data_IF_718604396899
#
_entry.id   IF_718604396899
#
_cell.length_a   1.000
_cell.length_b   1.000
_cell.length_c   1.000
_cell.angle_alpha   90.00
_cell.angle_beta   90.00
_cell.angle_gamma   90.00
#
_symmetry.space_group_name_H-M   'P 1'
#
loop_
_entity.id
_entity.type
_entity.pdbx_description
1 polymer ?
#
# COMPACT_ATOMS: atom_id res chain seq x y z
N UNK A 1 0.17 -9.69 26.79
CA UNK A 1 0.93 -11.26 26.96
C UNK A 1 1.79 -11.08 28.27
N UNK A 2 1.69 -12.26 29.23
CA UNK A 2 2.52 -12.60 30.19
C UNK A 2 3.81 -12.65 29.26
N UNK A 3 4.95 -12.25 30.56
CA UNK A 3 6.52 -12.76 29.74
C UNK A 3 6.38 -14.31 29.72
N UNK A 4 6.95 -14.93 29.21
CA UNK A 4 7.27 -16.60 28.88
C UNK A 4 8.25 -16.94 29.97
N UNK A 5 9.11 -16.19 30.23
CA UNK A 5 10.79 -15.68 30.53
C UNK A 5 11.20 -15.08 31.23
N UNK A 6 11.30 -14.96 32.74
CA UNK A 6 12.30 -14.46 33.57
C UNK A 6 13.32 -13.48 33.18
N UNK A 7 13.23 -12.03 33.31
CA UNK A 7 13.85 -11.07 32.84
C UNK A 7 15.70 -11.60 33.61
N UNK A 8 16.39 -11.91 33.21
CA UNK A 8 17.97 -12.29 33.90
C UNK A 8 18.68 -11.64 33.34
N UNK A 9 19.20 -10.70 33.79
CA UNK A 9 20.62 -10.06 33.49
C UNK A 9 21.91 -10.79 32.94
N UNK A 10 22.06 -10.14 31.47
CA UNK A 10 23.04 -10.52 30.20
C UNK A 10 24.48 -10.62 30.62
N UNK A 11 25.40 -11.49 30.22
CA UNK A 11 26.56 -10.63 30.38
C UNK A 11 27.21 -9.42 29.04
N UNK A 12 27.87 -8.71 29.37
CA UNK A 12 28.64 -7.53 29.12
C UNK A 12 28.87 -7.65 27.84
N UNK A 13 29.22 -8.53 27.10
CA UNK A 13 29.92 -9.68 25.90
C UNK A 13 28.84 -9.25 24.77
N UNK A 14 27.60 -10.19 25.37
CA UNK A 14 26.29 -10.44 24.55
C UNK A 14 25.82 -8.96 23.77
N UNK A 15 25.78 -7.89 25.14
CA UNK A 15 25.11 -6.87 25.14
C UNK A 15 26.10 -6.30 23.89
N UNK A 16 27.19 -6.32 24.40
CA UNK A 16 28.18 -5.28 23.13
C UNK A 16 27.94 -6.25 22.24
N UNK A 17 27.97 -7.25 21.43
CA UNK A 17 27.56 -7.88 20.17
C UNK A 17 26.52 -7.18 19.63
N UNK A 18 25.09 -7.21 20.64
CA UNK A 18 23.81 -7.08 19.55
C UNK A 18 24.04 -5.08 19.39
N UNK A 19 23.88 -4.49 20.87
CA UNK A 19 24.48 -3.52 20.67
C UNK A 19 25.55 -2.79 19.81
N UNK A 20 26.39 -3.14 19.42
CA UNK A 20 27.53 -3.04 18.32
C UNK A 20 27.03 -3.54 17.05
N UNK A 21 26.19 -4.37 17.23
CA UNK A 21 25.86 -4.86 15.39
C UNK A 21 24.94 -3.83 15.08
N UNK A 22 23.76 -3.26 16.24
CA UNK A 22 22.95 -1.88 15.47
C UNK A 22 23.89 -0.67 15.31
N UNK A 23 25.25 0.00 16.45
CA UNK A 23 25.69 0.87 15.86
C UNK A 23 26.60 0.86 14.62
N UNK A 24 26.72 -0.18 14.17
CA UNK A 24 27.38 -0.81 12.99
C UNK A 24 26.41 -0.35 11.76
N UNK A 25 25.07 -0.91 11.80
CA UNK A 25 24.19 -0.61 11.05
C UNK A 25 24.20 0.65 10.61
N UNK A 26 23.49 1.11 11.73
CA UNK A 26 23.54 2.60 11.18
C UNK A 26 24.60 3.22 10.89
N UNK A 27 25.83 3.52 11.85
CA UNK A 27 26.90 3.76 11.20
C UNK A 27 27.14 3.79 9.72
N UNK A 28 26.77 2.77 9.17
CA UNK A 28 27.08 2.43 7.75
C UNK A 28 26.39 3.31 6.72
N UNK A 29 25.08 3.55 7.30
CA UNK A 29 24.47 4.46 6.56
C UNK A 29 24.69 6.09 7.14
N UNK A 30 25.30 6.28 8.02
CA UNK A 30 25.34 7.74 8.36
C UNK A 30 26.61 7.73 7.73
N UNK A 31 28.02 6.87 7.44
CA UNK A 31 29.13 7.12 7.12
C UNK A 31 29.01 6.92 5.75
N UNK A 32 27.83 6.30 4.99
CA UNK A 32 27.85 6.07 3.24
C UNK A 32 27.26 7.94 3.11
N UNK A 33 26.42 8.68 3.69
CA UNK A 33 26.32 9.60 3.32
C UNK A 33 27.29 10.53 3.63
N UNK A 34 28.13 10.43 4.05
CA UNK A 34 29.67 11.56 4.21
C UNK A 34 30.82 10.96 3.30
N UNK A 35 30.51 9.75 2.64
CA UNK A 35 31.57 9.18 1.88
C UNK A 35 32.73 8.20 2.01
N UNK A 36 32.39 7.93 4.12
CA UNK A 36 33.34 6.84 4.49
C UNK A 36 32.36 5.85 5.23
N UNK A 37 31.60 4.83 4.38
CA UNK A 37 30.92 3.60 4.70
C UNK A 37 31.79 3.12 5.75
N UNK A 38 32.98 2.58 5.80
CA UNK A 38 33.79 1.73 6.68
C UNK A 38 34.06 1.93 7.75
N UNK A 39 34.43 3.56 7.78
CA UNK A 39 34.28 4.34 9.15
C UNK A 39 33.58 4.50 9.97
N UNK A 40 32.10 4.57 9.04
CA UNK A 40 30.70 5.01 9.95
C UNK A 40 30.40 3.53 10.38
N UNK A 41 31.00 2.55 10.02
CA UNK A 41 30.65 0.97 10.79
C UNK A 41 30.95 0.63 11.94
N UNK A 42 32.71 1.35 11.71
CA UNK A 42 33.43 1.12 13.02
C UNK A 42 33.12 2.26 14.36
N UNK A 43 32.72 3.52 13.70
CA UNK A 43 32.74 4.60 15.02
C UNK A 43 31.55 3.78 15.49
N UNK A 44 30.54 3.85 14.17
CA UNK A 44 28.43 3.64 15.18
C UNK A 44 28.63 2.01 16.22
N UNK A 45 29.81 1.36 15.91
CA UNK A 45 29.96 0.18 16.56
C UNK A 45 30.73 0.62 17.61
N UNK A 46 31.45 1.33 18.27
CA UNK A 46 32.25 1.27 19.31
C UNK A 46 31.34 2.37 20.27
N UNK A 47 30.56 3.60 19.40
CA UNK A 47 30.32 4.58 20.34
C UNK A 47 29.24 4.01 20.87
N UNK A 48 28.52 2.54 20.49
CA UNK A 48 27.58 1.82 20.64
C UNK A 48 27.57 0.96 22.39
N UNK A 49 28.89 0.45 21.76
CA UNK A 49 29.55 -0.52 23.05
C UNK A 49 29.89 0.29 24.11
N UNK A 50 30.37 1.42 23.76
CA UNK A 50 30.40 2.69 24.86
C UNK A 50 29.65 2.72 25.54
N UNK A 51 28.71 3.41 24.67
CA UNK A 51 27.11 3.33 25.53
C UNK A 51 26.79 2.40 26.52
N UNK A 52 26.68 1.17 26.12
CA UNK A 52 26.39 0.63 26.37
C UNK A 52 27.33 -0.14 27.98
N UNK A 53 29.02 0.13 28.10
CA UNK A 53 29.25 0.01 29.07
C UNK A 53 28.48 1.07 29.95
N UNK A 54 28.86 2.25 29.66
CA UNK A 54 28.41 3.31 30.87
C UNK A 54 26.79 2.87 31.47
N UNK A 55 26.21 2.63 30.54
CA UNK A 55 24.60 2.17 30.84
C UNK A 55 24.66 1.31 32.48
N UNK A 56 25.85 0.34 31.50
CA UNK A 56 25.17 -1.28 32.50
C UNK A 56 26.06 -0.85 33.67
N UNK A 57 27.65 -0.06 33.67
CA UNK A 57 28.01 0.30 34.76
C UNK A 57 27.91 1.54 36.33
N UNK A 58 27.61 2.25 35.22
CA UNK A 58 27.33 3.81 35.74
C UNK A 58 25.77 3.55 36.22
N UNK A 59 24.70 4.23 35.25
CA UNK A 59 23.90 4.34 35.06
C UNK A 59 22.87 3.69 35.79
N UNK A 60 23.17 2.34 35.99
CA UNK A 60 21.96 1.60 36.13
C UNK A 60 20.46 1.54 36.53
N UNK A 61 19.76 2.43 35.54
CA UNK A 61 18.56 2.70 35.58
C UNK A 61 18.03 3.32 34.26
N UNK A 62 17.13 2.59 33.40
CA UNK A 62 16.84 2.63 32.20
C UNK A 62 16.19 4.37 32.09
N UNK A 63 15.23 4.68 32.89
CA UNK A 63 14.75 5.85 32.74
C UNK A 63 15.49 7.24 32.81
N UNK A 64 16.31 6.97 33.62
CA UNK A 64 17.60 8.34 33.30
C UNK A 64 18.22 7.94 32.12
N UNK A 65 18.87 6.45 32.08
CA UNK A 65 19.83 6.52 31.13
C UNK A 65 19.18 6.93 29.72
N UNK A 66 17.70 6.62 29.31
CA UNK A 66 17.12 6.85 27.90
C UNK A 66 17.12 8.62 28.11
N UNK A 67 16.65 8.98 28.90
CA UNK A 67 16.13 10.69 29.12
C UNK A 67 18.17 11.46 28.97
N UNK A 68 19.08 10.86 29.12
CA UNK A 68 19.94 11.16 29.29
C UNK A 68 20.73 11.08 27.63
N UNK A 69 20.11 9.87 27.01
CA UNK A 69 20.84 9.86 25.71
C UNK A 69 19.86 10.55 24.55
N UNK A 70 18.72 10.75 25.23
CA UNK A 70 17.73 11.44 24.48
C UNK A 70 18.15 13.28 24.15
N UNK A 71 18.53 13.76 25.59
CA UNK A 71 19.32 14.79 25.77
C UNK A 71 20.63 14.80 24.70
N UNK A 72 21.59 14.31 25.20
CA UNK A 72 22.54 14.15 24.33
C UNK A 72 22.14 14.21 22.58
N UNK A 73 21.37 13.54 22.08
CA UNK A 73 21.24 12.76 21.24
C UNK A 73 20.21 14.22 20.40
N UNK A 74 19.74 14.82 21.38
CA UNK A 74 19.10 16.44 21.16
C UNK A 74 19.89 17.42 20.46
N UNK A 75 20.38 17.37 21.62
CA UNK A 75 21.86 18.51 21.44
C UNK A 75 22.71 18.45 19.96
N UNK A 76 23.53 17.41 19.89
CA UNK A 76 24.29 16.80 18.85
C UNK A 76 23.42 17.21 17.36
N UNK A 77 21.91 16.54 17.39
CA UNK A 77 21.58 16.83 16.40
C UNK A 77 21.37 18.22 16.12
N UNK A 78 20.38 19.38 17.67
CA UNK A 78 20.75 20.75 17.06
C UNK A 78 22.01 21.46 16.84
N UNK A 79 23.39 20.53 17.11
CA UNK A 79 24.19 21.22 16.79
C UNK A 79 24.89 21.13 14.93
N UNK A 80 24.07 20.09 14.44
CA UNK A 80 24.38 19.46 13.39
C UNK A 80 23.52 20.23 12.19
N UNK A 81 22.14 20.50 12.33
CA UNK A 81 21.21 20.95 12.17
C UNK A 81 19.82 21.42 12.13
N UNK A 82 19.63 22.43 13.13
CA UNK A 82 18.77 22.50 13.66
C UNK A 82 17.35 21.76 14.19
N UNK A 83 16.64 22.38 14.58
CA UNK A 83 15.53 21.52 15.47
C UNK A 83 15.15 20.64 14.82
N UNK A 84 15.13 20.24 13.57
CA UNK A 84 14.24 19.04 12.97
C UNK A 84 15.39 17.42 13.07
N UNK A 85 17.19 18.09 13.14
CA UNK A 85 18.40 16.81 13.27
C UNK A 85 18.03 16.55 14.96
N UNK A 86 17.79 17.77 15.97
CA UNK A 86 17.59 17.65 17.56
C UNK A 86 16.64 16.34 17.63
N UNK A 87 15.32 16.57 17.54
CA UNK A 87 14.30 15.75 17.19
C UNK A 87 14.41 14.15 16.95
N UNK A 88 14.98 13.98 15.85
CA UNK A 88 15.65 12.91 15.32
C UNK A 88 16.37 12.08 16.44
N UNK A 89 18.08 13.16 16.44
CA UNK A 89 18.96 12.95 17.11
C UNK A 89 18.55 12.17 18.68
N UNK A 90 17.19 13.12 19.19
CA UNK A 90 16.89 12.86 20.38
C UNK A 90 15.88 11.40 20.34
N UNK A 91 15.03 11.12 19.40
CA UNK A 91 14.47 9.82 19.14
C UNK A 91 15.49 8.62 18.88
N UNK A 92 16.41 9.07 18.10
CA UNK A 92 17.91 8.17 18.23
C UNK A 92 18.54 7.48 19.16
N UNK A 93 18.58 8.54 20.38
CA UNK A 93 19.55 8.19 21.56
C UNK A 93 18.31 7.71 22.45
N UNK A 94 17.24 8.02 22.69
CA UNK A 94 16.45 7.06 23.42
C UNK A 94 16.15 5.64 22.98
N UNK A 95 16.11 5.92 22.11
CA UNK A 95 16.05 4.12 21.22
C UNK A 95 17.42 3.52 21.52
N UNK A 96 18.48 4.40 21.42
CA UNK A 96 19.54 3.44 21.89
C UNK A 96 19.36 3.40 23.22
N UNK A 97 19.15 3.91 24.44
CA UNK A 97 18.90 3.30 25.30
C UNK A 97 18.31 2.71 25.87
N UNK A 98 17.23 2.48 25.29
CA UNK A 98 16.17 1.28 24.88
C UNK A 98 16.79 -0.31 25.02
N UNK A 99 17.15 0.30 23.72
CA UNK A 99 18.14 -1.35 23.38
C UNK A 99 18.74 -1.84 24.51
N UNK A 100 20.00 -1.30 24.81
CA UNK A 100 21.00 -1.41 25.15
C UNK A 100 20.35 -2.19 26.62
N UNK A 101 19.26 -1.42 27.36
CA UNK A 101 18.29 -2.29 28.52
C UNK A 101 17.75 -3.57 27.93
N UNK A 102 17.00 -3.16 26.91
CA UNK A 102 16.35 -4.63 26.19
C UNK A 102 17.53 -5.85 25.93
N UNK A 103 18.67 -5.78 25.86
CA UNK A 103 19.53 -6.87 25.52
C UNK A 103 20.00 -7.43 27.06
N UNK A 104 20.46 -5.94 27.61
CA UNK A 104 21.22 -6.31 28.92
C UNK A 104 20.28 -7.35 30.04
N UNK A 105 18.59 -6.72 29.74
CA UNK A 105 18.08 -7.55 30.82
C UNK A 105 17.20 -8.83 30.17
N UNK A 106 17.64 -8.90 28.69
CA UNK A 106 17.29 -10.32 28.33
C UNK A 106 15.89 -10.26 27.71
N UNK A 107 15.09 -9.32 27.65
CA UNK A 107 13.81 -9.19 27.28
C UNK A 107 13.77 -9.46 26.00
N UNK A 108 14.60 -9.32 24.87
CA UNK A 108 14.50 -10.26 23.98
C UNK A 108 13.65 -11.53 23.62
N UNK A 109 14.13 -12.04 25.05
CA UNK A 109 13.85 -13.60 25.44
C UNK A 109 11.97 -13.73 25.90
N UNK A 110 11.95 -12.71 26.51
CA UNK A 110 10.26 -12.23 27.44
C UNK A 110 9.32 -13.23 26.98
N UNK A 111 9.41 -13.19 25.40
CA UNK A 111 7.87 -12.87 24.77
C UNK A 111 8.02 -14.41 23.53
N UNK A 112 9.33 -14.81 23.56
CA UNK A 112 9.91 -16.11 22.69
C UNK A 112 9.61 -17.35 23.94
N UNK A 113 9.44 -18.97 23.54
CA UNK A 113 9.04 -19.86 24.19
C UNK A 113 10.33 -20.09 24.39
N UNK A 114 10.74 -20.49 25.87
CA UNK A 114 12.09 -21.04 26.69
C UNK A 114 13.02 -22.02 25.61
N UNK A 115 12.25 -23.31 25.26
CA UNK A 115 13.05 -24.34 24.50
C UNK A 115 13.33 -24.03 23.39
N UNK A 116 12.93 -22.36 22.64
CA UNK A 116 13.73 -22.45 21.24
C UNK A 116 15.63 -22.30 21.42
N UNK A 117 15.59 -22.49 20.60
CA UNK A 117 17.70 -22.63 20.41
C UNK A 117 18.51 -21.22 20.02
N UNK A 118 19.78 -21.27 20.46
CA UNK A 118 19.41 -19.38 19.99
C UNK A 118 20.19 -19.26 18.72
N UNK A 119 19.95 -20.22 17.35
CA UNK A 119 19.62 -20.27 15.92
C UNK A 119 17.87 -19.76 15.60
N UNK A 120 17.22 -20.36 16.34
CA UNK A 120 15.83 -20.49 16.14
C UNK A 120 15.15 -19.06 16.92
N UNK A 121 15.88 -18.48 17.89
CA UNK A 121 15.69 -16.67 18.25
C UNK A 121 16.27 -16.07 16.98
N UNK A 122 17.72 -16.19 16.57
CA UNK A 122 18.11 -15.60 15.34
C UNK A 122 17.16 -15.52 14.19
N UNK A 123 17.15 -16.65 14.13
CA UNK A 123 15.90 -16.53 12.71
C UNK A 123 14.78 -15.95 13.04
N UNK A 124 13.67 -15.90 14.18
CA UNK A 124 13.13 -14.76 14.42
C UNK A 124 13.23 -13.82 14.39
N UNK A 125 14.03 -13.07 15.28
CA UNK A 125 14.72 -11.79 14.95
C UNK A 125 14.76 -11.57 13.87
N UNK A 126 15.75 -12.38 12.89
CA UNK A 126 16.12 -11.64 11.77
C UNK A 126 15.31 -12.19 10.54
N UNK A 127 13.85 -12.84 10.54
CA UNK A 127 12.86 -12.37 9.69
C UNK A 127 12.13 -11.46 10.09
N UNK A 128 11.49 -10.99 11.39
CA UNK A 128 11.22 -9.89 11.72
C UNK A 128 12.27 -8.72 11.27
N UNK A 129 13.32 -8.40 10.99
CA UNK A 129 14.01 -7.78 10.22
C UNK A 129 13.80 -7.50 9.00
N UNK A 130 13.84 -8.35 8.09
CA UNK A 130 13.98 -8.83 7.15
C UNK A 130 12.57 -7.47 6.06
N UNK A 131 11.45 -8.65 7.35
CA UNK A 131 10.55 -8.09 7.16
C UNK A 131 9.80 -6.21 7.47
N UNK A 132 10.32 -5.97 8.20
CA UNK A 132 10.80 -4.64 8.71
C UNK A 132 11.12 -3.54 7.84
N UNK A 133 12.77 -4.00 7.42
CA UNK A 133 13.14 -3.64 5.84
C UNK A 133 12.18 -3.69 4.67
N UNK A 134 11.48 -4.72 4.75
CA UNK A 134 10.77 -4.57 3.55
C UNK A 134 9.45 -3.60 3.43
N UNK A 135 8.51 -3.46 4.97
CA UNK A 135 7.61 -2.68 5.25
C UNK A 135 8.43 -1.40 4.84
N UNK A 136 9.47 -0.82 5.47
CA UNK A 136 9.64 0.40 5.24
C UNK A 136 10.31 1.35 3.88
N UNK A 137 10.80 -0.36 3.05
CA UNK A 137 11.25 0.03 1.79
C UNK A 137 9.97 0.05 0.45
N UNK A 138 8.64 -0.80 0.94
CA UNK A 138 7.51 -0.64 0.55
C UNK A 138 6.87 1.12 0.87
N UNK A 139 6.71 1.13 2.32
CA UNK A 139 6.10 2.77 2.53
C UNK A 139 6.80 3.83 2.20
N UNK A 140 8.05 3.84 2.28
CA UNK A 140 9.02 5.36 2.26
C UNK A 140 8.32 5.91 1.31
N UNK A 141 8.08 5.75 0.18
CA UNK A 141 7.44 6.29 -1.01
C UNK A 141 6.35 7.13 -1.02
N UNK A 142 5.26 6.47 -0.11
CA UNK A 142 4.76 7.51 0.36
C UNK A 142 4.84 8.33 1.23
N UNK A 143 5.78 7.70 1.99
CA UNK A 143 5.81 8.83 3.08
C UNK A 143 6.86 10.42 2.40
N UNK A 144 7.59 10.18 1.24
CA UNK A 144 8.07 11.07 0.48
C UNK A 144 7.32 11.84 -0.20
N UNK A 145 6.69 10.92 -1.06
CA UNK A 145 5.28 11.65 -1.32
C UNK A 145 4.07 12.39 -0.99
N UNK A 146 4.11 12.44 0.30
CA UNK A 146 3.15 12.80 1.44
C UNK A 146 3.95 14.65 1.77
N UNK A 147 5.19 14.85 2.37
CA UNK A 147 5.55 16.06 2.48
C UNK A 147 6.00 17.09 1.12
N UNK A 148 6.40 16.15 -0.09
CA UNK A 148 6.98 16.73 -1.34
C UNK A 148 5.47 17.44 -2.14
N UNK A 149 3.91 16.84 -1.38
CA UNK A 149 3.04 17.53 -2.09
C UNK A 149 2.93 19.16 -1.65
N UNK A 150 3.40 19.14 -0.57
CA UNK A 150 3.33 20.69 -0.12
C UNK A 150 4.40 21.61 -0.47
N UNK A 151 5.29 21.00 -0.98
CA UNK A 151 6.52 22.40 -1.89
C UNK A 151 6.50 23.31 -2.22
N UNK A 152 6.39 23.92 -2.07
CA UNK A 152 6.25 25.56 -2.39
C UNK A 152 7.09 25.80 -3.87
N UNK A 153 7.69 24.91 -4.21
CA UNK A 153 8.48 24.91 -5.42
C UNK A 153 7.22 23.47 -6.48
N UNK A 154 7.94 24.33 -8.11
CA UNK A 154 7.48 23.25 -8.80
C UNK A 154 8.18 22.31 -9.49
N UNK A 155 9.17 21.20 -8.34
CA UNK A 155 9.86 20.27 -8.57
C UNK A 155 9.34 19.43 -7.32
N UNK A 156 9.78 18.23 -7.73
CA UNK A 156 10.05 17.05 -6.94
C UNK A 156 11.10 16.47 -6.50
N UNK A 157 11.42 17.79 -5.74
CA UNK A 157 13.11 17.64 -4.84
C UNK A 157 12.86 18.20 -3.39
N UNK A 158 13.19 18.37 -2.65
CA UNK A 158 13.29 18.41 -1.08
C UNK A 158 14.03 19.89 -1.69
N UNK A 159 13.40 20.60 -0.75
CA UNK A 159 14.76 21.97 -0.85
C UNK A 159 15.08 21.92 0.43
N UNK A 160 16.05 23.31 0.79
CA UNK A 160 16.95 23.01 2.14
C UNK A 160 15.43 24.08 2.83
N UNK A 161 14.25 24.98 2.26
CA UNK A 161 14.03 25.37 3.37
C UNK A 161 12.63 24.32 3.73
N UNK A 162 12.56 23.08 3.38
CA UNK A 162 11.57 21.91 3.53
C UNK A 162 12.70 21.32 4.67
N UNK A 163 13.69 20.89 4.25
CA UNK A 163 14.40 19.98 5.15
C UNK A 163 14.64 21.04 6.55
N UNK A 164 14.55 22.47 6.92
CA UNK A 164 14.52 22.81 7.94
C UNK A 164 13.47 23.51 8.58
N UNK A 165 12.46 22.65 7.70
CA UNK A 165 10.96 22.97 8.61
C UNK A 165 10.45 24.31 8.17
N UNK A 166 11.08 25.80 7.43
CA UNK A 166 10.73 26.39 7.28
C UNK A 166 9.36 26.49 6.34
N UNK A 167 8.68 27.53 6.92
CA UNK A 167 7.30 27.81 6.50
C UNK A 167 7.43 27.86 4.70
N UNK A 168 8.66 28.90 4.61
CA UNK A 168 8.50 28.79 3.19
C UNK A 168 8.97 28.03 2.45
N UNK A 169 9.24 27.08 2.35
CA UNK A 169 9.14 25.73 2.04
C UNK A 169 7.88 25.10 1.55
N UNK A 170 6.75 25.32 2.19
CA UNK A 170 5.80 24.39 1.79
C UNK A 170 4.92 25.56 1.42
N UNK A 171 3.73 24.77 0.69
CA UNK A 171 2.30 25.83 0.40
C UNK A 171 1.54 24.83 0.27
N UNK A 172 0.24 25.26 -0.38
CA UNK A 172 -1.09 24.49 -0.59
C UNK A 172 -1.39 24.85 -2.15
N UNK A 173 -0.78 25.40 -2.74
CA UNK A 173 -0.68 25.85 -4.04
C UNK A 173 -1.14 24.76 -5.55
N UNK A 174 -0.43 23.48 -4.91
CA UNK A 174 -1.07 22.27 -5.80
C UNK A 174 -2.29 22.07 -5.25
N UNK A 175 -2.77 21.81 -4.13
CA UNK A 175 -4.09 21.46 -3.78
C UNK A 175 -5.14 22.49 -4.39
N UNK A 176 -4.64 23.96 -4.29
CA UNK A 176 -5.45 25.00 -4.52
C UNK A 176 -5.46 24.50 -6.05
N UNK A 177 -4.77 24.19 -7.29
CA UNK A 177 -5.03 24.35 -8.56
C UNK A 177 -5.91 22.50 -8.74
N UNK A 178 -5.74 21.72 -7.99
CA UNK A 178 -6.46 21.00 -8.35
C UNK A 178 -7.85 20.82 -7.99
N UNK A 179 -8.20 21.88 -6.85
CA UNK A 179 -9.60 22.04 -6.67
C UNK A 179 -10.05 23.35 -7.39
N UNK A 180 -8.84 24.08 -8.09
CA UNK A 180 -9.83 25.12 -9.30
C UNK A 180 -9.57 24.89 -10.62
N UNK A 181 -8.88 24.08 -11.17
CA UNK A 181 -8.82 23.89 -12.27
C UNK A 181 -9.47 22.83 -13.07
N UNK A 182 -10.04 23.26 -14.19
CA UNK A 182 -11.12 22.81 -14.71
C UNK A 182 -10.83 20.67 -15.53
N UNK A 183 -9.47 20.81 -15.81
CA UNK A 183 -9.28 19.55 -16.46
C UNK A 183 -9.35 18.87 -15.21
N UNK A 184 -8.79 19.09 -14.15
CA UNK A 184 -8.45 18.03 -13.05
C UNK A 184 -9.55 17.73 -12.55
N UNK A 185 -10.62 18.85 -11.75
CA UNK A 185 -11.71 18.91 -11.79
C UNK A 185 -12.60 17.73 -12.62
N UNK A 186 -12.48 17.71 -13.77
CA UNK A 186 -13.48 17.12 -15.06
C UNK A 186 -12.91 15.82 -14.75
N UNK A 187 -11.32 15.42 -14.80
CA UNK A 187 -10.52 13.98 -14.65
C UNK A 187 -11.42 13.48 -12.91
N UNK A 188 -11.44 14.24 -12.24
CA UNK A 188 -12.02 13.68 -10.88
C UNK A 188 -13.13 13.23 -11.25
N UNK A 189 -14.31 13.93 -11.10
CA UNK A 189 -15.48 13.75 -11.66
C UNK A 189 -15.85 12.08 -12.62
N UNK A 190 -14.96 12.53 -13.96
CA UNK A 190 -14.87 11.21 -14.32
C UNK A 190 -14.53 9.57 -13.75
N UNK A 191 -13.76 9.76 -13.09
CA UNK A 191 -13.24 8.78 -12.06
C UNK A 191 -14.50 8.10 -11.49
N UNK A 192 -14.85 9.49 -10.96
CA UNK A 192 -15.80 8.84 -10.10
C UNK A 192 -17.55 8.66 -10.17
N UNK A 193 -17.83 9.07 -11.54
CA UNK A 193 -18.70 8.29 -12.59
C UNK A 193 -18.29 6.68 -13.06
N UNK A 194 -17.17 6.90 -14.03
CA UNK A 194 -16.75 5.23 -14.85
C UNK A 194 -16.75 4.35 -13.63
N UNK A 195 -15.72 4.42 -12.45
CA UNK A 195 -15.37 3.68 -11.83
C UNK A 195 -16.62 2.96 -11.12
N UNK A 196 -17.67 3.44 -10.24
CA UNK A 196 -18.46 3.00 -9.53
C UNK A 196 -19.11 2.20 -10.65
N UNK A 197 -19.87 2.88 -11.64
CA UNK A 197 -20.57 2.24 -12.15
C UNK A 197 -20.18 0.66 -12.88
N UNK A 198 -18.96 0.91 -13.64
CA UNK A 198 -18.20 -0.07 -13.84
C UNK A 198 -18.14 -1.34 -12.84
N UNK A 199 -17.71 -1.02 -11.68
CA UNK A 199 -17.30 -1.76 -10.28
C UNK A 199 -18.82 -2.76 -10.36
N UNK A 200 -20.36 -2.13 -10.19
CA UNK A 200 -21.25 -2.35 -10.45
C UNK A 200 -21.49 -3.54 -11.15
N UNK A 201 -21.25 -3.44 -12.42
CA UNK A 201 -21.54 -4.25 -13.57
C UNK A 201 -20.66 -5.22 -13.17
N UNK A 202 -19.22 -5.39 -12.94
CA UNK A 202 -18.48 -6.13 -12.71
C UNK A 202 -18.90 -6.92 -11.65
N UNK A 203 -19.18 -6.46 -10.59
CA UNK A 203 -20.23 -6.98 -9.59
C UNK A 203 -21.06 -7.81 -9.55
N UNK A 204 -22.03 -7.44 -10.69
CA UNK A 204 -23.25 -8.33 -11.25
C UNK A 204 -22.82 -9.59 -11.87
N UNK A 205 -22.59 -8.81 -13.10
CA UNK A 205 -21.69 -10.23 -14.11
C UNK A 205 -21.05 -11.51 -13.22
N UNK A 206 -20.01 -10.69 -12.48
CA UNK A 206 -18.66 -11.40 -12.26
C UNK A 206 -19.52 -12.46 -11.01
N UNK A 207 -20.56 -11.78 -10.50
CA UNK A 207 -20.81 -13.24 -9.23
C UNK A 207 -22.01 -13.62 -9.81
N UNK A 208 -23.05 -13.51 -10.77
CA UNK A 208 -23.26 -14.66 -11.25
C UNK A 208 -23.07 -15.29 -12.19
N UNK A 209 -21.63 -15.16 -13.13
CA UNK A 209 -20.78 -15.73 -13.62
C UNK A 209 -20.13 -16.77 -12.64
N UNK A 210 -20.09 -16.29 -11.55
CA UNK A 210 -18.74 -17.26 -10.15
C UNK A 210 -20.10 -18.33 -9.78
N UNK A 211 -21.22 -17.96 -9.33
CA UNK A 211 -22.78 -18.66 -9.12
C UNK A 211 -22.61 -20.04 -10.30
N UNK A 212 -22.78 -19.25 -11.49
CA UNK A 212 -22.99 -20.30 -12.76
C UNK A 212 -22.12 -21.55 -12.81
N UNK A 213 -20.40 -20.47 -12.42
CA UNK A 213 -19.54 -21.67 -13.27
C UNK A 213 -19.21 -23.01 -11.70
N UNK A 214 -19.79 -22.23 -10.49
CA UNK A 214 -19.88 -23.32 -9.44
C UNK A 214 -20.60 -24.23 -9.47
N UNK A 215 -21.09 -24.62 -10.38
CA UNK A 215 -22.17 -25.77 -10.65
C UNK A 215 -21.71 -26.67 -11.28
N UNK A 216 -21.73 -28.02 -10.76
CA UNK A 216 -20.91 -29.16 -10.86
C UNK A 216 -21.25 -30.12 -12.51
N UNK A 217 -22.10 -29.31 -13.35
CA UNK A 217 -22.84 -29.68 -14.59
C UNK A 217 -22.51 -29.14 -15.76
N UNK A 218 -21.83 -27.51 -15.68
CA UNK A 218 -21.36 -27.12 -16.36
C UNK A 218 -20.58 -27.72 -17.37
N UNK A 219 -20.85 -27.91 -18.69
CA UNK A 219 -19.81 -28.68 -19.70
C UNK A 219 -18.72 -27.39 -20.07
N UNK A 220 -17.76 -27.72 -20.10
CA UNK A 220 -16.16 -27.20 -20.27
C UNK A 220 -16.11 -25.89 -19.18
N UNK A 221 -16.49 -25.93 -18.34
CA UNK A 221 -16.49 -25.18 -17.28
C UNK A 221 -15.08 -24.31 -16.89
N UNK A 222 -14.14 -25.59 -17.38
CA UNK A 222 -12.57 -25.11 -16.98
C UNK A 222 -12.30 -24.02 -18.44
N UNK A 223 -12.65 -24.04 -19.41
CA UNK A 223 -12.15 -23.29 -20.24
C UNK A 223 -13.01 -22.07 -20.00
N UNK A 224 -14.45 -22.02 -20.37
CA UNK A 224 -15.07 -20.64 -20.04
C UNK A 224 -14.67 -20.24 -18.63
N UNK A 225 -14.17 -20.42 -17.59
CA UNK A 225 -13.38 -19.83 -16.70
C UNK A 225 -11.79 -19.34 -16.83
N UNK A 226 -11.37 -20.19 -18.13
CA UNK A 226 -9.59 -19.74 -18.56
C UNK A 226 -10.18 -17.91 -19.32
N UNK A 227 -11.54 -18.09 -19.91
CA UNK A 227 -11.75 -17.26 -20.61
C UNK A 227 -12.26 -15.85 -20.20
N UNK A 228 -12.76 -16.49 -18.86
CA UNK A 228 -13.66 -15.17 -18.08
C UNK A 228 -12.08 -14.23 -17.70
N UNK A 229 -11.42 -15.32 -17.09
CA UNK A 229 -10.07 -14.49 -16.27
C UNK A 229 -9.09 -14.42 -17.33
N UNK A 230 -8.92 -14.23 -18.58
CA UNK A 230 -7.95 -13.82 -19.55
C UNK A 230 -7.74 -12.47 -19.86
N UNK A 231 -8.58 -11.59 -19.65
CA UNK A 231 -8.49 -10.04 -19.14
C UNK A 231 -7.16 -9.90 -18.44
N UNK A 232 -7.28 -10.37 -17.47
CA UNK A 232 -6.38 -10.20 -16.29
C UNK A 232 -4.91 -10.79 -16.57
N UNK A 233 -4.87 -11.61 -17.37
CA UNK A 233 -3.50 -12.48 -17.71
C UNK A 233 -2.77 -12.06 -18.79
N UNK A 234 -3.84 -11.65 -19.93
CA UNK A 234 -2.94 -10.78 -21.20
C UNK A 234 -2.43 -9.72 -21.14
N UNK A 235 -1.25 -9.30 -21.65
CA UNK A 235 -0.78 -7.82 -21.14
C UNK A 235 -1.77 -6.55 -21.46
N UNK A 236 -2.19 -5.92 -20.70
CA UNK A 236 -3.11 -5.12 -20.89
C UNK A 236 -3.17 -4.31 -21.94
N UNK A 237 -2.01 -3.75 -22.43
CA UNK A 237 -1.90 -2.70 -23.82
C UNK A 237 -2.68 -4.11 -24.88
N UNK A 238 -2.38 -5.22 -25.11
CA UNK A 238 -3.14 -6.02 -26.48
C UNK A 238 -4.74 -6.35 -26.18
N UNK A 239 -5.18 -6.23 -24.76
CA UNK A 239 -6.06 -5.97 -24.49
C UNK A 239 -6.90 -4.85 -24.83
N UNK A 240 -6.47 -3.63 -24.71
CA UNK A 240 -6.91 -2.32 -24.68
C UNK A 240 -6.84 -1.72 -26.18
N UNK A 241 -6.38 -3.13 -26.91
CA UNK A 241 -5.90 -2.57 -28.39
C UNK A 241 -7.28 -3.10 -29.10
N UNK A 242 -7.51 -3.95 -28.94
CA UNK A 242 -8.06 -5.15 -28.63
C UNK A 242 -9.61 -4.48 -28.97
N UNK A 243 -9.98 -4.25 -27.59
CA UNK A 243 -11.44 -3.15 -27.06
C UNK A 243 -11.33 -2.00 -27.70
N UNK A 244 -10.46 -1.23 -28.40
CA UNK A 244 -10.55 -0.28 -29.25
C UNK A 244 -11.20 -0.47 -30.61
N UNK A 245 -10.68 -1.60 -31.38
CA UNK A 245 -11.30 -1.71 -32.26
C UNK A 245 -12.93 -2.18 -32.16
N UNK A 246 -12.95 -3.26 -31.02
CA UNK A 246 -14.45 -3.49 -30.88
C UNK A 246 -15.51 -2.51 -30.67
N UNK A 247 -14.91 -1.62 -29.48
CA UNK A 247 -15.73 -0.55 -29.06
C UNK A 247 -15.91 0.67 -29.89
N UNK A 248 -14.60 0.64 -30.90
CA UNK A 248 -15.25 1.62 -31.78
C UNK A 248 -16.08 1.23 -32.74
N UNK A 249 -16.41 0.14 -33.21
CA UNK A 249 -17.32 -0.72 -33.95
C UNK A 249 -19.12 -0.19 -33.09
N UNK A 250 -18.86 -0.50 -32.17
CA UNK A 250 -19.87 -0.99 -31.02
C UNK A 250 -20.37 0.96 -31.19
N UNK A 251 -19.72 2.04 -30.84
CA UNK A 251 -19.97 3.00 -30.74
C UNK A 251 -20.43 3.76 -32.13
N UNK A 252 -19.85 3.38 -33.07
CA UNK A 252 -20.37 3.97 -34.19
C UNK A 252 -21.68 3.35 -34.41
N UNK A 253 -22.19 2.16 -34.36
CA UNK A 253 -23.76 1.58 -34.23
C UNK A 253 -24.50 2.40 -33.24
N UNK A 254 -24.16 2.50 -31.93
CA UNK A 254 -24.77 3.37 -30.95
C UNK A 254 -24.80 4.89 -31.53
N UNK A 255 -24.17 5.63 -31.63
CA UNK A 255 -24.31 6.90 -32.98
C UNK A 255 -25.51 6.88 -34.26
N UNK A 256 -25.25 6.10 -34.75
CA UNK A 256 -25.54 5.81 -36.45
C UNK A 256 -26.79 5.27 -36.15
N UNK A 257 -26.85 4.44 -35.50
CA UNK A 257 -28.73 3.68 -35.32
C UNK A 257 -29.03 4.07 -34.13
N UNK A 258 -29.02 4.28 -33.28
CA UNK A 258 -29.20 4.75 -31.81
C UNK A 258 -29.58 6.34 -31.77
N UNK A 259 -29.30 6.95 -32.34
CA UNK A 259 -28.59 8.45 -32.56
C UNK A 259 -28.16 9.08 -31.48
N UNK A 260 -27.53 7.95 -30.44
CA UNK A 260 -26.95 8.30 -29.05
C UNK A 260 -26.03 9.42 -29.15
N UNK A 261 -25.51 10.65 -28.27
CA UNK A 261 -25.00 11.56 -27.92
C UNK A 261 -23.56 10.74 -27.73
N UNK A 262 -22.66 11.40 -28.85
CA UNK A 262 -20.96 11.17 -28.73
C UNK A 262 -20.19 10.81 -27.27
N UNK A 263 -20.78 11.62 -26.27
CA UNK A 263 -20.01 11.97 -25.56
C UNK A 263 -20.70 10.81 -24.03
N UNK A 264 -21.86 10.73 -24.39
CA UNK A 264 -23.05 9.24 -23.78
C UNK A 264 -22.21 8.28 -24.33
N UNK A 265 -22.01 7.83 -25.75
CA UNK A 265 -21.65 6.56 -26.02
C UNK A 265 -19.91 6.38 -25.50
N UNK A 266 -19.18 7.80 -25.63
CA UNK A 266 -18.00 7.38 -24.85
C UNK A 266 -17.52 7.47 -23.45
N UNK A 267 -18.62 7.47 -22.70
CA UNK A 267 -18.87 6.57 -21.43
C UNK A 267 -19.33 5.27 -21.37
N UNK A 268 -20.31 5.37 -21.98
CA UNK A 268 -20.49 3.68 -22.29
C UNK A 268 -19.59 2.72 -22.83
N UNK A 269 -18.90 3.25 -23.51
CA UNK A 269 -17.56 2.40 -23.93
C UNK A 269 -16.46 2.16 -23.09
N UNK A 270 -16.02 3.39 -22.59
CA UNK A 270 -15.34 3.17 -21.12
C UNK A 270 -15.94 2.58 -20.11
N UNK A 271 -16.52 2.80 -19.78
CA UNK A 271 -17.51 2.02 -18.71
C UNK A 271 -17.60 0.58 -18.83
N UNK A 272 -17.75 0.16 -19.89
CA UNK A 272 -17.91 -1.43 -20.26
C UNK A 272 -16.65 -1.95 -20.68
N UNK A 273 -15.76 -1.19 -20.67
CA UNK A 273 -14.00 -1.50 -20.85
C UNK A 273 -13.81 -2.13 -19.70
N UNK A 274 -14.18 -1.24 -18.69
CA UNK A 274 -13.16 -1.32 -17.35
C UNK A 274 -14.37 -2.38 -16.49
N UNK A 275 -14.95 -2.51 -16.83
CA UNK A 275 -16.24 -3.58 -16.34
C UNK A 275 -15.69 -4.44 -16.71
N UNK A 276 -15.29 -4.98 -17.75
CA UNK A 276 -14.52 -6.39 -18.35
C UNK A 276 -13.10 -6.61 -17.59
N UNK A 277 -12.45 -5.90 -17.32
CA UNK A 277 -11.01 -5.79 -16.54
C UNK A 277 -11.28 -6.03 -14.86
N UNK A 278 -12.76 -5.82 -14.03
CA UNK A 278 -13.13 -6.07 -12.94
C UNK A 278 -14.05 -7.38 -12.62
N UNK A 279 -14.41 -7.92 -14.01
CA UNK A 279 -14.96 -9.34 -13.78
C UNK A 279 -14.48 -10.19 -13.39
N UNK A 280 -13.05 -10.57 -13.93
CA UNK A 280 -11.83 -11.72 -13.33
C UNK A 280 -12.13 -11.37 -11.47
N UNK A 281 -11.88 -10.38 -11.25
CA UNK A 281 -11.44 -10.22 -9.89
C UNK A 281 -13.38 -10.42 -9.13
N UNK A 282 -13.77 -10.71 -9.51
CA UNK A 282 -14.99 -10.85 -8.68
C UNK A 282 -15.31 -12.43 -9.04
N UNK A 283 -15.20 -12.87 -10.24
CA UNK A 283 -15.09 -14.50 -10.10
C UNK A 283 -14.20 -15.11 -9.65
N UNK A 284 -13.13 -14.72 -8.91
CA UNK A 284 -12.34 -15.52 -8.44
C UNK A 284 -12.61 -15.48 -6.82
N UNK A 285 -12.86 -14.07 -6.37
CA UNK A 285 -13.04 -13.77 -4.89
C UNK A 285 -14.69 -14.68 -4.46
N UNK A 286 -15.34 -14.34 -5.51
CA UNK A 286 -16.57 -15.17 -5.27
C UNK A 286 -16.63 -16.64 -5.32
N UNK A 287 -15.91 -17.41 -6.70
CA UNK A 287 -16.03 -18.59 -6.58
C UNK A 287 -14.82 -19.57 -5.05
N UNK A 288 -14.19 -18.35 -4.79
CA UNK A 288 -13.12 -19.11 -3.59
C UNK A 288 -14.60 -18.62 -2.85
N UNK A 289 -15.35 -18.25 -2.11
CA UNK A 289 -16.12 -17.96 -1.06
C UNK A 289 -17.02 -19.62 -1.35
N UNK A 290 -17.42 -19.44 -2.69
CA UNK A 290 -18.60 -20.61 -2.89
C UNK A 290 -18.19 -22.11 -2.55
N UNK A 291 -16.28 -22.41 -2.93
CA UNK A 291 -15.61 -23.30 -2.60
C UNK A 291 -16.28 -23.99 -1.25
N UNK A 292 -16.47 -22.80 0.05
CA UNK A 292 -16.79 -23.42 1.38
C UNK A 292 -18.26 -23.19 1.50
N UNK A 293 -18.67 -22.81 0.42
CA UNK A 293 -20.51 -23.27 0.86
C UNK A 293 -21.07 -24.37 0.78
N UNK A 294 -21.44 -25.09 2.07
CA UNK A 294 -22.53 -26.10 2.44
C UNK A 294 -24.09 -25.32 1.20
N UNK A 295 -24.20 -26.54 0.38
CA UNK A 295 -25.48 -26.79 -0.38
C UNK A 295 -26.31 -27.07 0.17
N UNK A 296 -26.29 -28.11 1.58
CA UNK A 296 -27.32 -28.33 2.33
C UNK A 296 -28.25 -27.12 2.75
N UNK A 297 -28.00 -25.92 2.91
CA UNK A 297 -28.65 -25.14 3.13
C UNK A 297 -29.61 -24.40 1.78
N UNK A 298 -28.99 -24.50 0.62
CA UNK A 298 -30.14 -24.18 -0.30
C UNK A 298 -31.35 -24.75 -0.88
N UNK A 299 -30.66 -26.51 -0.81
CA UNK A 299 -31.62 -27.62 -0.51
C UNK A 299 -33.08 -27.20 0.64
N UNK A 300 -32.27 -26.95 2.14
CA UNK A 300 -33.55 -26.89 3.20
C UNK A 300 -34.70 -25.78 2.94
N UNK A 301 -33.64 -24.70 2.30
CA UNK A 301 -34.82 -23.24 2.03
C UNK A 301 -35.75 -24.04 1.37
N UNK A 302 -35.34 -24.70 0.12
CA UNK A 302 -36.16 -25.53 -0.94
C UNK A 302 -37.14 -26.43 -0.18
N UNK A 303 -37.21 -26.89 0.29
CA UNK A 303 -37.86 -28.11 1.75
C UNK A 303 -38.88 -27.01 2.19
N UNK A 304 -38.31 -25.91 2.59
CA UNK A 304 -39.32 -25.03 3.38
C UNK A 304 -40.12 -23.80 2.49
N UNK A 305 -39.73 -24.25 1.26
CA UNK A 305 -40.66 -23.47 0.51
C UNK A 305 -40.58 -22.13 -0.74
N UNK A 306 -39.30 -21.98 0.02
CA UNK A 306 -38.75 -20.61 -0.76
C UNK A 306 -38.43 -21.16 -2.24
N UNK A 307 -38.55 -19.86 -2.77
CA UNK A 307 -38.21 -19.51 -4.37
C UNK A 307 -36.76 -19.61 -4.58
N UNK A 308 -36.42 -20.40 -5.87
CA UNK A 308 -34.44 -19.82 -5.79
C UNK A 308 -34.40 -18.18 -5.83
N UNK A 309 -34.71 -17.35 -5.86
CA UNK A 309 -34.36 -15.64 -5.75
C UNK A 309 -34.63 -15.45 -4.24
N UNK A 310 -35.62 -15.64 -3.80
CA UNK A 310 -35.38 -15.76 -1.83
C UNK A 310 -34.51 -16.75 -1.58
N UNK A 311 -34.41 -17.81 -2.13
CA UNK A 311 -33.25 -18.72 -1.66
C UNK A 311 -31.54 -17.68 -2.01
N UNK A 312 -31.28 -17.18 -3.12
CA UNK A 312 -30.17 -16.17 -3.51
C UNK A 312 -30.39 -15.12 -2.79
N UNK A 313 -31.31 -14.54 -2.38
CA UNK A 313 -31.14 -13.45 -1.28
C UNK A 313 -31.07 -13.73 -0.12
N UNK A 314 -31.61 -14.64 0.17
CA UNK A 314 -31.69 -14.71 1.90
C UNK A 314 -30.67 -15.53 2.36
N UNK A 315 -30.30 -16.55 1.79
CA UNK A 315 -29.23 -17.94 1.93
C UNK A 315 -27.86 -17.55 1.39
N UNK A 316 -27.98 -17.73 0.07
CA UNK A 316 -26.46 -17.52 -0.22
C UNK A 316 -25.98 -16.25 -0.30
N UNK A 317 -26.38 -15.08 -0.62
CA UNK A 317 -25.72 -13.82 -1.07
C UNK A 317 -24.96 -13.50 0.47
N UNK A 318 -26.03 -13.32 1.56
CA UNK A 318 -25.06 -13.36 2.87
C UNK A 318 -23.78 -14.14 3.03
N UNK A 319 -23.91 -15.22 2.61
CA UNK A 319 -23.40 -16.44 2.83
C UNK A 319 -21.98 -15.84 1.91
N UNK A 320 -21.96 -15.56 0.45
CA UNK A 320 -21.20 -15.50 -0.31
C UNK A 320 -20.48 -13.65 -0.14
N UNK A 321 -21.29 -12.70 0.40
CA UNK A 321 -21.10 -11.41 0.81
C UNK A 321 -19.58 -10.87 0.89
N UNK A 322 -18.87 -11.62 1.68
CA UNK A 322 -17.50 -11.27 1.83
C UNK A 322 -16.86 -11.38 0.72
N UNK A 323 -17.05 -12.65 -0.07
CA UNK A 323 -16.36 -12.74 -1.57
C UNK A 323 -16.95 -11.47 -2.36
N UNK A 324 -17.95 -11.19 -2.40
CA UNK A 324 -18.82 -9.85 -3.28
C UNK A 324 -17.84 -8.76 -2.93
N UNK A 325 -17.88 -8.49 -1.89
CA UNK A 325 -17.45 -6.75 -0.91
C UNK A 325 -16.06 -7.07 -1.60
N UNK A 326 -15.12 -8.02 -1.30
CA UNK A 326 -13.82 -7.76 -1.80
C UNK A 326 -13.81 -7.79 -3.53
N UNK A 327 -14.10 -8.50 -4.11
CA UNK A 327 -14.29 -8.86 -5.49
C UNK A 327 -14.61 -7.32 -6.02
N UNK A 328 -15.42 -6.44 -5.31
CA UNK A 328 -16.14 -5.40 -5.51
C UNK A 328 -15.04 -4.32 -5.70
N UNK A 329 -14.02 -4.03 -4.25
CA UNK A 329 -13.30 -3.55 -3.82
C UNK A 329 -12.69 -3.76 -4.82
N UNK A 330 -11.75 -5.08 -5.38
CA UNK A 330 -10.39 -5.02 -6.12
C UNK A 330 -11.13 -4.87 -7.66
N UNK A 331 -12.50 -4.67 -8.24
CA UNK A 331 -12.61 -4.00 -9.37
C UNK A 331 -13.26 -2.68 -9.38
N UNK A 332 -12.86 -1.90 -8.49
CA UNK A 332 -13.47 -0.50 -8.59
C UNK A 332 -11.98 -0.16 -8.12
N UNK A 333 -10.95 -0.57 -7.43
CA UNK A 333 -9.43 -0.16 -7.49
C UNK A 333 -8.67 -0.03 -8.97
N UNK A 334 -9.18 -1.59 -9.24
CA UNK A 334 -8.49 -1.52 -10.77
C UNK A 334 -9.27 -0.73 -11.72
N UNK A 335 -10.52 -0.47 -12.06
CA UNK A 335 -11.36 0.37 -12.84
C UNK A 335 -10.93 1.99 -12.28
N UNK A 336 -10.55 2.21 -11.00
CA UNK A 336 -9.86 3.83 -10.35
C UNK A 336 -9.18 3.91 -10.85
N UNK A 337 -8.00 2.79 -10.98
CA UNK A 337 -6.41 3.52 -11.31
C UNK A 337 -6.05 3.10 -12.56
N UNK A 338 -7.14 2.95 -13.68
CA UNK A 338 -6.74 2.57 -15.18
C UNK A 338 -6.39 3.67 -16.01
N UNK A 339 -5.34 3.38 -16.38
CA UNK A 339 -5.11 4.59 -17.64
C UNK A 339 -5.01 3.97 -18.76
N UNK A 340 -4.22 2.82 -19.08
CA UNK A 340 -4.07 2.59 -20.41
C UNK A 340 -5.48 1.86 -21.21
N UNK A 341 -6.66 1.45 -20.91
CA UNK A 341 -7.77 0.91 -21.38
C UNK A 341 -8.51 2.67 -21.90
N UNK A 342 -8.51 3.00 -20.94
CA UNK A 342 -8.89 4.59 -20.83
C UNK A 342 -8.07 5.41 -22.06
N UNK A 343 -6.95 5.53 -22.31
CA UNK A 343 -6.31 6.22 -23.45
C UNK A 343 -6.72 5.30 -24.50
N UNK A 344 -7.28 4.29 -25.31
CA UNK A 344 -7.45 3.74 -25.92
C UNK A 344 -9.15 3.69 -26.26
N UNK A 345 -9.47 3.34 -25.31
CA UNK A 345 -11.09 3.62 -25.42
C UNK A 345 -12.01 4.57 -25.39
N UNK A 346 -11.27 5.60 -24.95
CA UNK A 346 -11.88 6.89 -24.37
C UNK A 346 -11.50 8.11 -25.19
N UNK A 347 -12.13 9.18 -25.09
CA UNK A 347 -11.46 10.67 -26.01
C UNK A 347 -11.16 11.36 -24.99
N UNK A 348 -10.85 12.93 -24.99
CA UNK A 348 -10.90 13.80 -24.12
C UNK A 348 -11.81 14.67 -23.32
N UNK A 349 -13.11 14.11 -23.22
CA UNK A 349 -14.26 13.87 -22.69
C UNK A 349 -14.40 12.77 -21.04
N UNK A 350 -13.80 11.88 -21.55
CA UNK A 350 -13.85 10.76 -20.31
C UNK A 350 -12.08 10.80 -19.77
N UNK A 351 -11.47 11.73 -20.03
CA UNK A 351 -10.42 11.45 -19.61
C UNK A 351 -10.41 11.37 -17.93
N UNK A 352 -9.75 10.48 -17.33
CA UNK A 352 -9.84 10.27 -15.96
C UNK A 352 -8.86 10.83 -15.38
N UNK A 353 -8.73 10.75 -14.15
CA UNK A 353 -7.99 10.86 -13.18
C UNK A 353 -6.47 10.35 -13.16
N UNK A 354 -6.34 9.07 -13.48
CA UNK A 354 -5.03 8.05 -13.26
C UNK A 354 -4.51 9.02 -14.95
N UNK A 355 -5.16 9.33 -16.02
CA UNK A 355 -4.89 9.83 -17.21
C UNK A 355 -4.22 11.48 -17.29
N UNK A 356 -5.25 12.02 -16.54
CA UNK A 356 -4.52 13.38 -16.46
C UNK A 356 -3.27 12.93 -15.27
N UNK A 357 -3.24 12.97 -14.47
CA UNK A 357 -1.72 12.15 -13.38
C UNK A 357 -0.48 11.75 -14.47
N UNK A 358 -0.89 10.84 -15.81
CA UNK A 358 0.01 10.57 -16.58
C UNK A 358 0.59 11.43 -17.78
N UNK A 359 -0.71 12.38 -18.20
CA UNK A 359 -0.45 12.87 -18.66
C UNK A 359 0.57 13.86 -18.72
N UNK A 360 0.06 15.10 -17.00
CA UNK A 360 0.73 15.98 -16.66
C UNK A 360 2.48 15.60 -16.01
N UNK A 361 2.82 14.20 -15.91
CA UNK A 361 3.87 13.54 -15.81
C UNK A 361 4.81 13.47 -16.80
N UNK A 362 4.37 13.37 -17.64
CA UNK A 362 5.22 13.47 -19.54
C UNK A 362 5.01 14.70 -20.01
N UNK A 363 4.42 15.89 -19.41
CA UNK A 363 4.28 17.24 -20.16
C UNK A 363 4.69 18.18 -19.25
N UNK A 364 4.22 18.82 -18.08
CA UNK A 364 4.39 19.57 -17.13
C UNK A 364 5.27 19.11 -15.91
N UNK A 365 5.49 18.28 -15.34
CA UNK A 365 6.12 17.85 -14.11
C UNK A 365 5.71 18.65 -13.10
N UNK A 366 4.46 18.49 -12.85
CA UNK A 366 3.91 19.74 -11.58
C UNK A 366 3.68 18.95 -10.42
N UNK A 367 4.04 19.18 -9.59
CA UNK A 367 3.89 18.66 -7.89
C UNK A 367 2.21 18.63 -7.44
N UNK A 368 1.33 19.29 -8.55
CA UNK A 368 0.07 18.76 -8.40
C UNK A 368 -0.53 17.69 -8.50
N UNK A 369 0.43 16.66 -9.01
CA UNK A 369 0.32 15.22 -9.31
C UNK A 369 0.90 14.95 -7.79
N UNK A 370 1.84 15.20 -6.76
CA UNK A 370 1.19 14.61 -5.74
C UNK A 370 0.35 15.05 -4.74
N UNK A 371 0.34 16.08 -5.10
CA UNK A 371 -1.30 16.61 -3.91
C UNK A 371 -2.55 15.55 -4.14
N UNK A 372 -2.71 15.08 -5.44
CA UNK A 372 -3.17 14.29 -6.09
C UNK A 372 -3.73 13.36 -5.51
N UNK A 373 -2.25 12.66 -5.45
CA UNK A 373 -2.05 11.36 -5.04
C UNK A 373 -2.40 11.16 -3.78
N UNK A 374 -2.16 12.14 -2.92
CA UNK A 374 -2.15 12.06 -1.63
C UNK A 374 -3.49 12.42 -1.01
N UNK A 375 -4.54 12.75 -1.66
CA UNK A 375 -5.74 12.81 -2.06
C UNK A 375 -6.88 11.46 -1.62
#
# INVERSE_FOLDING_TARGET
MAALTPISRKPFWLVAMITGGFGAFFGLFFGTANGSGPMGVVVGAALMIALAFVYITILKNERLGRGITFVAGGVLGFAAGGIPLAVIGGILGAVAGWLIYWAYEGRYRSYIAPYLTWYQVLWYFGFRMICAVIFIFLITPILVVLPLSFNAQNFFTFTPEMLRFDPAGYSLKHYQDFFTNNEWQRSFKNSLIIAPIATVISVTLGTLAAIGLSQSHVPGRRAIMAIMISPMIVPLIISATGMFFFYSQIGNWMEGSLGLDKNLVGYIKVILAHAVLGIPFVIITVTATLVGFDRSLTRAAANMGADPVTTFFRVQMPLILPGVISGGLFAFITSFDEVVVVLFVGSASQKTLPWQMFTGLREQISPTILAVATI
#
